data_IF_297116108293
#
_entry.id   IF_297116108293
#
_cell.length_a   1.000
_cell.length_b   1.000
_cell.length_c   1.000
_cell.angle_alpha   90.00
_cell.angle_beta   90.00
_cell.angle_gamma   90.00
#
_symmetry.space_group_name_H-M   'P 1'
#
loop_
_entity.id
_entity.type
_entity.pdbx_description
1 polymer ?
#
# COMPACT_ATOMS: atom_id res chain seq x y z
N UNK A 1 3.58 -1.00 -20.11
CA UNK A 1 2.47 -0.05 -20.24
C UNK A 1 2.39 0.60 -19.07
N UNK A 2 2.08 1.71 -18.40
CA UNK A 2 1.66 2.24 -17.65
C UNK A 2 0.42 2.60 -17.73
N UNK A 3 -0.79 1.70 -17.25
CA UNK A 3 -2.22 2.32 -17.95
C UNK A 3 -2.61 3.52 -17.43
N UNK A 4 -3.01 4.16 -17.54
CA UNK A 4 -3.65 5.77 -18.18
C UNK A 4 -4.91 5.31 -17.30
N UNK A 5 -4.96 5.47 -15.64
CA UNK A 5 -5.66 5.25 -14.13
C UNK A 5 -6.81 6.27 -14.56
N UNK A 6 -6.80 7.59 -15.44
CA UNK A 6 -7.89 8.71 -15.94
C UNK A 6 -8.48 8.04 -16.75
N UNK A 7 -8.42 6.95 -17.83
CA UNK A 7 -9.37 6.85 -18.75
C UNK A 7 -9.67 5.16 -18.30
N UNK A 8 -11.20 5.07 -18.58
CA UNK A 8 -11.19 3.76 -18.34
C UNK A 8 -11.22 2.70 -19.41
N UNK A 9 -11.75 1.70 -19.59
CA UNK A 9 -11.75 0.72 -20.51
C UNK A 9 -12.13 1.14 -22.04
N UNK A 10 -13.12 1.90 -21.79
CA UNK A 10 -13.49 2.91 -23.58
C UNK A 10 -12.79 3.77 -23.72
N UNK A 11 -11.67 3.88 -23.14
CA UNK A 11 -10.89 5.38 -23.27
C UNK A 11 -11.21 6.48 -22.80
N UNK A 12 -12.87 6.73 -22.03
CA UNK A 12 -13.13 7.92 -21.68
C UNK A 12 -12.90 8.43 -20.36
N UNK A 13 -12.30 9.68 -20.06
CA UNK A 13 -11.96 10.12 -18.58
C UNK A 13 -12.71 10.11 -17.31
N UNK A 14 -12.46 9.20 -16.88
CA UNK A 14 -13.16 9.16 -15.45
C UNK A 14 -12.37 9.06 -14.06
N UNK A 15 -12.01 10.58 -13.81
CA UNK A 15 -11.96 11.08 -12.36
C UNK A 15 -12.34 9.87 -11.07
N UNK A 16 -13.92 9.48 -11.08
CA UNK A 16 -14.57 8.54 -10.13
C UNK A 16 -13.66 7.07 -9.91
N UNK A 17 -13.73 6.07 -11.31
CA UNK A 17 -12.89 4.79 -11.26
C UNK A 17 -11.52 5.71 -10.95
N UNK A 18 -11.03 6.43 -11.37
CA UNK A 18 -9.22 6.48 -11.11
C UNK A 18 -8.86 6.80 -9.51
N UNK A 19 -10.18 7.82 -8.52
CA UNK A 19 -10.22 7.86 -7.58
C UNK A 19 -10.32 6.78 -6.41
N UNK A 20 -11.20 5.85 -6.89
CA UNK A 20 -11.55 4.74 -6.29
C UNK A 20 -10.60 3.85 -6.16
N UNK A 21 -9.92 3.59 -7.36
CA UNK A 21 -8.62 2.56 -7.77
C UNK A 21 -7.58 2.76 -6.61
N UNK A 22 -7.02 4.46 -6.78
CA UNK A 22 -6.20 5.34 -5.66
C UNK A 22 -6.08 4.90 -4.02
N UNK A 23 -7.76 4.86 -3.94
CA UNK A 23 -8.15 4.93 -2.39
C UNK A 23 -8.12 3.14 -2.46
N UNK A 24 -8.75 2.74 -3.16
CA UNK A 24 -8.52 0.66 -2.82
C UNK A 24 -6.84 0.44 -2.49
N UNK A 25 -6.43 1.01 -3.58
CA UNK A 25 -4.86 0.75 -3.40
C UNK A 25 -4.44 2.10 -1.89
N UNK A 26 -4.68 2.30 -1.33
CA UNK A 26 -4.19 3.22 -0.20
C UNK A 26 -3.94 2.52 0.90
N UNK A 27 -2.40 1.87 1.01
CA UNK A 27 -2.47 0.94 2.36
C UNK A 27 -3.11 1.86 3.81
N UNK A 28 -3.33 0.50 3.83
CA UNK A 28 -4.32 1.08 5.53
C UNK A 28 -3.69 1.37 6.51
N UNK A 29 -3.90 1.90 7.41
CA UNK A 29 -3.19 2.64 8.37
C UNK A 29 -2.30 1.91 9.51
N UNK A 30 -3.48 0.81 9.81
CA UNK A 30 -2.48 -0.56 10.70
C UNK A 30 -1.85 -1.36 10.14
N UNK A 31 -1.15 -0.89 8.67
CA UNK A 31 0.01 -2.12 7.94
C UNK A 31 0.80 -0.69 8.09
N UNK A 32 0.36 0.20 7.91
CA UNK A 32 1.71 1.46 7.99
C UNK A 32 2.05 1.73 9.37
N UNK A 33 1.47 1.76 10.31
CA UNK A 33 1.54 1.34 11.85
C UNK A 33 2.49 0.05 12.14
N UNK A 34 2.37 -0.75 11.91
CA UNK A 34 2.99 -1.81 12.06
C UNK A 34 4.19 -1.91 11.32
N UNK A 35 4.28 -1.23 10.32
CA UNK A 35 5.64 -1.55 9.52
C UNK A 35 6.19 -0.31 10.18
N UNK A 36 5.98 1.17 10.69
CA UNK A 36 6.37 1.96 11.75
C UNK A 36 7.32 1.48 12.83
N UNK A 37 6.31 -0.03 13.64
CA UNK A 37 6.66 0.10 15.04
C UNK A 37 8.07 -1.07 14.86
N UNK A 38 7.70 -1.81 13.42
CA UNK A 38 9.07 -2.73 13.60
C UNK A 38 10.50 -1.87 13.12
N UNK A 39 10.70 -1.13 12.27
CA UNK A 39 11.24 -0.41 12.21
C UNK A 39 11.91 0.40 13.40
N UNK A 40 11.26 1.10 14.45
CA UNK A 40 11.46 1.55 15.13
C UNK A 40 12.18 0.53 16.48
N UNK A 41 11.56 -0.49 16.35
CA UNK A 41 12.49 -1.89 16.97
C UNK A 41 13.75 -2.19 16.46
N UNK A 42 13.13 -2.72 15.57
CA UNK A 42 14.89 -2.65 15.11
C UNK A 42 16.06 -1.77 15.15
N UNK A 43 15.90 -0.25 14.91
CA UNK A 43 16.67 0.86 15.59
C UNK A 43 16.94 1.13 16.67
N UNK A 44 15.98 0.14 17.83
CA UNK A 44 16.48 0.34 19.10
C UNK A 44 17.25 -0.67 19.29
N UNK A 45 17.69 -1.72 18.58
CA UNK A 45 18.61 -2.63 18.60
C UNK A 45 20.04 -2.67 17.90
N UNK A 46 20.07 -1.34 17.50
CA UNK A 46 21.28 -1.00 16.23
C UNK A 46 21.23 -1.56 15.25
N UNK A 47 19.98 -2.36 15.02
CA UNK A 47 19.85 -3.34 13.23
C UNK A 47 18.99 -2.44 12.26
N UNK A 48 18.94 -2.55 11.01
CA UNK A 48 18.73 -2.10 9.82
C UNK A 48 17.34 -3.10 9.42
N UNK A 49 16.47 -2.73 9.23
CA UNK A 49 15.23 -3.64 7.89
C UNK A 49 16.14 -3.58 6.57
N UNK A 50 16.67 -4.65 6.61
CA UNK A 50 17.27 -4.31 4.86
C UNK A 50 16.53 -4.74 3.81
N UNK A 51 15.27 -5.33 4.02
CA UNK A 51 14.38 -5.32 2.94
C UNK A 51 13.08 -5.05 3.03
N UNK A 52 12.44 -5.40 1.81
CA UNK A 52 10.67 -4.72 1.98
C UNK A 52 10.02 -5.52 3.13
N UNK A 53 8.97 -4.72 4.19
CA UNK A 53 8.65 -5.84 4.52
C UNK A 53 6.88 -5.56 4.36
N UNK A 54 6.95 -7.16 4.25
CA UNK A 54 5.18 -7.61 3.93
C UNK A 54 4.45 -7.79 4.51
N UNK A 55 3.26 -7.09 4.60
CA UNK A 55 2.09 -7.59 5.57
C UNK A 55 0.72 -8.36 4.83
N UNK A 56 0.74 -9.25 5.90
CA UNK A 56 -0.68 -9.60 5.54
C UNK A 56 -1.89 -8.95 6.38
N UNK A 57 -2.89 -8.19 5.81
CA UNK A 57 -3.66 -7.54 6.67
C UNK A 57 -4.99 -9.26 7.24
N UNK A 58 -5.07 -9.40 8.31
CA UNK A 58 -5.63 -10.45 8.58
C UNK A 58 -7.51 -10.08 8.55
N UNK A 59 -7.54 -9.17 8.55
CA UNK A 59 -9.34 -9.19 8.45
C UNK A 59 -9.67 -9.18 6.76
N UNK A 60 -9.12 -8.38 6.27
CA UNK A 60 -9.30 -8.43 4.56
C UNK A 60 -8.42 -9.45 3.89
N UNK A 61 -7.23 -10.07 4.53
CA UNK A 61 -6.28 -11.17 3.78
C UNK A 61 -5.69 -10.31 2.84
N UNK A 62 -5.86 -9.45 2.16
CA UNK A 62 -4.73 -8.67 1.67
C UNK A 62 -3.01 -8.38 2.10
N UNK A 63 -2.74 -8.64 0.83
CA UNK A 63 -0.98 -8.35 0.90
C UNK A 63 -0.56 -7.29 0.97
N UNK A 64 0.24 -6.53 1.92
CA UNK A 64 0.33 -5.20 1.59
C UNK A 64 2.27 -5.41 1.35
N UNK A 65 2.77 -4.51 0.09
CA UNK A 65 4.59 -4.61 0.58
C UNK A 65 4.63 -3.19 0.86
#
# INVERSE_FOLDING_TARGET
>A
MKSDLYHNGSGVRDPVACRAIREADRQPENVKDAIRRMKTIARWHQCEVTERIVLKDKKTGRIWP
#
